data_IF_545482581814
#
_entry.id   IF_545482581814
#
_cell.length_a   1.000
_cell.length_b   1.000
_cell.length_c   1.000
_cell.angle_alpha   90.00
_cell.angle_beta   90.00
_cell.angle_gamma   90.00
#
_symmetry.space_group_name_H-M   'P 1'
#
loop_
_entity.id
_entity.type
_entity.pdbx_description
1 polymer ?
#
# COMPACT_ATOMS: atom_id res chain seq x y z
N UNK A 1 60.03 29.81 40.44
CA UNK A 1 61.14 28.76 41.33
C UNK A 1 60.14 27.35 41.06
N UNK A 2 61.29 26.31 41.04
CA UNK A 2 62.36 25.88 40.12
C UNK A 2 62.32 25.00 39.12
N UNK A 3 63.54 24.53 39.00
CA UNK A 3 63.31 23.65 37.62
C UNK A 3 63.69 22.37 38.20
N UNK A 4 63.62 21.32 36.83
CA UNK A 4 64.29 19.59 36.45
C UNK A 4 63.34 18.91 36.11
N UNK A 5 63.22 18.15 35.91
CA UNK A 5 64.77 17.53 34.55
C UNK A 5 64.55 15.87 34.55
N UNK A 6 64.58 15.32 33.02
CA UNK A 6 64.72 13.69 32.94
C UNK A 6 64.37 13.20 33.10
N UNK A 7 64.20 11.73 32.36
CA UNK A 7 64.38 10.69 32.04
C UNK A 7 62.97 9.46 32.33
N UNK A 8 62.63 8.66 31.10
CA UNK A 8 63.33 8.13 30.40
C UNK A 8 63.93 6.84 30.52
N UNK A 9 62.85 5.84 30.47
CA UNK A 9 62.82 4.57 30.52
C UNK A 9 62.28 3.62 29.65
N UNK A 10 63.27 2.81 28.77
CA UNK A 10 63.08 1.92 27.65
C UNK A 10 62.09 0.63 28.65
N UNK A 11 61.15 0.16 27.69
CA UNK A 11 60.70 -1.18 27.88
C UNK A 11 60.89 -2.26 26.69
N UNK A 12 61.60 -3.34 27.02
CA UNK A 12 62.22 -4.33 26.51
C UNK A 12 61.21 -5.12 25.75
N UNK A 13 61.86 -5.72 24.25
CA UNK A 13 61.78 -6.79 23.54
C UNK A 13 61.35 -7.93 24.38
N UNK A 14 60.76 -8.72 24.27
CA UNK A 14 61.01 -10.28 24.20
C UNK A 14 59.51 -11.31 24.35
N UNK A 15 59.78 -12.39 24.51
CA UNK A 15 59.45 -12.88 22.93
C UNK A 15 58.11 -14.08 22.75
N UNK A 16 58.22 -14.40 21.51
CA UNK A 16 57.38 -15.41 20.85
C UNK A 16 57.12 -16.25 22.12
N UNK A 17 56.24 -16.85 22.47
CA UNK A 17 55.60 -18.19 23.26
C UNK A 17 54.60 -18.77 21.73
N UNK A 18 55.16 -19.89 21.43
CA UNK A 18 54.18 -21.09 20.88
C UNK A 18 53.46 -21.58 21.81
N UNK A 19 52.35 -21.82 21.75
CA UNK A 19 51.65 -22.36 22.70
C UNK A 19 50.74 -23.68 21.73
N UNK A 20 50.21 -24.59 22.20
CA UNK A 20 49.82 -25.88 21.31
C UNK A 20 48.65 -25.86 20.48
N UNK A 21 48.70 -26.42 19.40
CA UNK A 21 47.16 -26.50 18.98
C UNK A 21 46.60 -27.87 19.54
N UNK A 22 45.98 -27.85 20.35
CA UNK A 22 44.68 -28.04 20.52
C UNK A 22 43.72 -28.63 19.54
N UNK A 23 43.40 -29.94 18.99
CA UNK A 23 42.35 -30.32 18.52
C UNK A 23 41.22 -30.37 18.85
N UNK A 24 40.44 -28.96 18.73
CA UNK A 24 39.09 -29.14 18.76
C UNK A 24 38.48 -30.02 17.97
N UNK A 25 37.83 -31.04 18.78
CA UNK A 25 37.23 -32.22 18.71
C UNK A 25 35.70 -31.09 18.49
N UNK A 26 34.87 -30.99 17.56
CA UNK A 26 33.32 -30.73 16.76
C UNK A 26 32.60 -31.48 17.26
N UNK A 27 32.31 -31.39 18.33
CA UNK A 27 31.21 -31.75 19.07
C UNK A 27 29.62 -30.96 18.63
N UNK A 28 29.10 -31.66 17.71
CA UNK A 28 27.85 -31.31 17.55
C UNK A 28 26.94 -31.20 18.84
N UNK A 29 27.03 -30.51 19.91
CA UNK A 29 25.87 -29.85 20.67
C UNK A 29 24.77 -29.52 19.97
N UNK A 30 23.46 -30.76 20.09
CA UNK A 30 22.25 -30.77 19.42
C UNK A 30 22.03 -29.40 20.57
N UNK A 31 21.67 -28.00 19.87
CA UNK A 31 20.67 -27.01 20.60
C UNK A 31 19.55 -27.36 21.14
N UNK A 32 19.53 -27.98 22.09
CA UNK A 32 18.09 -28.35 22.52
C UNK A 32 17.31 -26.27 22.52
N UNK A 33 16.28 -26.41 21.29
CA UNK A 33 15.85 -24.93 21.36
C UNK A 33 14.93 -25.12 22.57
N UNK A 34 15.30 -24.32 23.76
CA UNK A 34 14.43 -24.40 25.04
C UNK A 34 13.49 -23.21 24.82
N UNK A 35 12.44 -23.43 24.80
CA UNK A 35 11.25 -22.53 24.32
C UNK A 35 11.23 -21.84 25.35
N UNK A 36 11.07 -20.11 24.92
CA UNK A 36 11.25 -19.29 26.30
C UNK A 36 9.55 -18.94 26.36
N UNK A 37 9.20 -19.41 27.88
CA UNK A 37 7.97 -18.98 28.52
C UNK A 37 8.02 -17.61 28.87
N UNK A 38 7.30 -16.44 28.76
CA UNK A 38 7.36 -15.36 28.93
C UNK A 38 7.10 -15.32 30.43
N UNK A 39 5.89 -16.67 30.64
CA UNK A 39 4.86 -16.23 31.66
C UNK A 39 5.51 -16.91 33.10
N UNK A 40 6.69 -17.66 32.90
CA UNK A 40 7.36 -18.27 33.87
C UNK A 40 8.74 -17.23 34.79
N UNK A 41 7.95 -16.76 35.44
CA UNK A 41 8.80 -15.80 36.05
C UNK A 41 9.41 -16.11 37.23
N UNK A 42 9.05 -17.62 37.38
CA UNK A 42 9.51 -18.32 39.25
C UNK A 42 11.03 -18.21 39.51
N UNK A 43 11.68 -17.98 38.83
CA UNK A 43 13.10 -17.83 38.86
C UNK A 43 13.74 -16.47 39.21
N UNK A 44 12.62 -15.31 39.23
CA UNK A 44 13.01 -13.64 39.05
C UNK A 44 13.35 -13.54 40.84
N UNK A 45 14.51 -13.51 41.70
CA UNK A 45 14.73 -13.04 42.38
C UNK A 45 15.67 -12.13 43.30
N UNK A 46 15.92 -11.07 42.01
CA UNK A 46 16.93 -10.33 42.48
C UNK A 46 17.10 -9.45 41.17
N UNK A 47 17.56 -8.11 40.81
CA UNK A 47 17.60 -7.48 39.93
C UNK A 47 18.24 -8.13 38.62
N UNK A 48 19.52 -8.61 39.29
CA UNK A 48 20.31 -9.52 38.02
C UNK A 48 19.75 -10.69 37.76
N UNK A 49 19.05 -11.41 38.14
CA UNK A 49 17.62 -12.51 37.72
C UNK A 49 16.52 -11.67 36.56
N UNK A 50 16.21 -10.97 37.12
CA UNK A 50 14.97 -9.75 35.93
C UNK A 50 16.44 -9.41 34.64
N UNK A 51 17.36 -8.98 34.99
CA UNK A 51 18.18 -8.29 33.59
C UNK A 51 18.88 -9.92 32.39
N UNK A 52 18.71 -10.56 33.01
CA UNK A 52 19.05 -12.15 32.62
C UNK A 52 17.89 -12.56 32.08
N UNK A 53 16.76 -12.74 32.72
CA UNK A 53 15.46 -12.95 32.18
C UNK A 53 14.68 -11.84 30.78
N UNK A 54 15.09 -10.71 31.03
CA UNK A 54 14.92 -9.79 29.64
C UNK A 54 15.71 -9.81 28.13
N UNK A 55 17.31 -10.43 29.11
CA UNK A 55 18.32 -10.67 27.96
C UNK A 55 17.70 -11.84 27.01
N UNK A 56 17.09 -12.62 27.94
CA UNK A 56 16.51 -13.96 26.97
C UNK A 56 15.64 -13.86 26.69
N UNK A 57 14.74 -12.96 27.20
CA UNK A 57 13.42 -12.92 26.15
C UNK A 57 13.61 -11.81 25.18
N UNK A 58 14.49 -11.04 25.22
CA UNK A 58 15.08 -10.33 23.79
C UNK A 58 15.39 -11.21 22.52
N UNK A 59 16.63 -12.27 23.08
CA UNK A 59 16.60 -13.53 22.39
C UNK A 59 16.15 -14.09 21.84
N UNK A 60 14.88 -14.81 22.20
CA UNK A 60 13.52 -15.64 21.78
C UNK A 60 13.04 -14.46 20.84
N UNK A 61 12.85 -13.17 21.54
CA UNK A 61 12.06 -12.43 20.14
C UNK A 61 12.89 -12.18 18.66
N UNK A 62 14.42 -12.15 19.31
CA UNK A 62 15.23 -11.82 17.98
C UNK A 62 14.91 -12.59 16.98
N UNK A 63 15.06 -14.31 17.52
CA UNK A 63 14.90 -15.37 16.92
C UNK A 63 13.73 -15.62 16.18
N UNK A 64 12.61 -15.38 16.81
CA UNK A 64 11.51 -15.45 16.42
C UNK A 64 10.85 -14.54 15.05
N UNK A 65 11.65 -13.40 15.46
CA UNK A 65 11.46 -12.34 14.40
C UNK A 65 12.14 -12.95 12.79
N UNK A 66 13.13 -13.16 12.78
CA UNK A 66 14.08 -14.05 12.17
C UNK A 66 13.18 -15.14 11.10
N UNK A 67 12.91 -16.46 11.74
CA UNK A 67 11.89 -17.06 11.37
C UNK A 67 10.90 -16.86 10.68
N UNK A 68 10.05 -15.64 10.95
CA UNK A 68 9.05 -14.73 10.89
C UNK A 68 8.96 -13.98 9.04
N UNK A 69 10.77 -13.56 9.17
CA UNK A 69 11.30 -12.78 8.28
C UNK A 69 11.12 -13.78 6.79
N UNK A 70 12.23 -14.93 7.49
CA UNK A 70 12.19 -16.15 6.44
C UNK A 70 11.13 -16.65 5.95
N UNK A 71 10.24 -16.97 6.57
CA UNK A 71 8.70 -17.18 5.63
C UNK A 71 8.37 -15.62 4.48
N UNK A 72 8.12 -14.83 5.30
CA UNK A 72 7.83 -13.95 4.71
C UNK A 72 8.67 -14.15 3.21
N UNK A 73 10.08 -14.40 3.23
CA UNK A 73 10.60 -14.02 1.56
C UNK A 73 10.37 -15.57 1.02
N UNK A 74 10.23 -16.52 1.93
CA UNK A 74 9.49 -17.58 0.74
C UNK A 74 8.24 -17.79 0.22
N UNK A 75 7.62 -16.85 0.63
CA UNK A 75 6.21 -16.75 0.09
C UNK A 75 6.33 -15.14 -0.86
N UNK A 76 7.32 -14.24 -0.53
CA UNK A 76 7.84 -13.42 -2.00
C UNK A 76 8.41 -14.11 -2.91
N UNK A 77 9.23 -14.96 -2.56
CA UNK A 77 10.31 -16.18 -3.95
C UNK A 77 9.06 -17.16 -4.76
N UNK A 78 8.16 -17.49 -3.88
CA UNK A 78 6.84 -18.38 -4.82
C UNK A 78 6.19 -17.07 -5.45
N UNK A 79 5.88 -16.25 -4.93
CA UNK A 79 5.15 -15.41 -6.01
C UNK A 79 5.57 -14.70 -7.05
N UNK A 80 7.27 -14.76 -7.13
CA UNK A 80 7.87 -14.23 -7.89
C UNK A 80 8.04 -15.08 -8.77
N UNK A 81 8.30 -16.46 -8.57
CA UNK A 81 8.16 -17.76 -9.57
C UNK A 81 6.31 -17.47 -10.01
N UNK A 82 5.87 -17.21 -9.48
CA UNK A 82 4.39 -17.85 -10.10
C UNK A 82 3.78 -16.44 -11.35
N UNK A 83 4.57 -15.16 -11.17
CA UNK A 83 4.22 -14.21 -12.03
C UNK A 83 5.27 -14.27 -13.36
N UNK A 84 6.62 -14.65 -12.72
CA UNK A 84 7.08 -15.13 -14.09
C UNK A 84 6.61 -16.21 -14.89
N UNK A 85 6.36 -16.94 -14.15
CA UNK A 85 5.14 -18.17 -15.39
C UNK A 85 4.44 -17.93 -15.75
N UNK A 86 3.79 -16.56 -15.45
CA UNK A 86 2.76 -16.26 -15.95
C UNK A 86 2.78 -15.57 -17.12
N UNK A 87 3.68 -14.75 -17.01
CA UNK A 87 4.59 -13.80 -17.77
C UNK A 87 4.84 -14.75 -19.06
N UNK A 88 5.71 -15.62 -18.64
CA UNK A 88 6.19 -16.70 -19.68
C UNK A 88 4.93 -17.17 -20.50
N UNK A 89 3.75 -17.83 -19.74
CA UNK A 89 2.74 -18.02 -20.78
C UNK A 89 2.05 -17.26 -21.47
N UNK A 90 1.90 -15.81 -21.31
CA UNK A 90 1.42 -14.55 -21.62
C UNK A 90 1.92 -14.76 -22.97
N UNK A 91 3.59 -14.48 -23.19
CA UNK A 91 4.68 -14.10 -23.95
C UNK A 91 4.28 -15.76 -25.20
N UNK A 92 4.55 -16.80 -24.50
CA UNK A 92 3.91 -17.82 -25.48
C UNK A 92 2.59 -17.80 -26.37
N UNK A 93 1.78 -17.15 -25.84
CA UNK A 93 0.27 -17.23 -26.39
C UNK A 93 0.41 -15.95 -27.25
N UNK A 94 1.67 -14.64 -26.98
CA UNK A 94 1.32 -13.50 -28.22
C UNK A 94 2.19 -14.29 -29.28
N UNK A 95 3.37 -15.20 -28.70
CA UNK A 95 4.20 -15.64 -30.24
C UNK A 95 3.60 -16.51 -31.12
N UNK A 96 2.36 -17.53 -30.33
CA UNK A 96 1.41 -18.25 -31.49
C UNK A 96 0.66 -17.64 -31.99
N UNK A 97 0.03 -16.41 -31.00
CA UNK A 97 -0.44 -15.65 -32.34
C UNK A 97 0.11 -15.24 -33.46
N UNK A 98 1.25 -14.56 -33.43
CA UNK A 98 2.22 -14.18 -34.82
C UNK A 98 2.98 -15.48 -35.48
N UNK A 99 2.53 -16.77 -35.10
CA UNK A 99 3.00 -17.62 -36.20
C UNK A 99 2.21 -17.99 -37.37
N UNK A 100 0.47 -17.81 -36.51
CA UNK A 100 -0.61 -18.17 -37.42
C UNK A 100 -1.14 -17.38 -38.35
N UNK A 101 -0.37 -15.73 -38.36
CA UNK A 101 -0.50 -14.71 -39.40
C UNK A 101 0.24 -14.73 -40.34
N UNK A 102 1.29 -15.35 -40.37
CA UNK A 102 2.12 -15.32 -41.19
C UNK A 102 1.71 -16.46 -42.30
N UNK A 103 1.31 -17.64 -42.30
CA UNK A 103 1.14 -18.80 -43.22
C UNK A 103 0.03 -18.57 -44.62
N UNK A 104 -0.27 -17.16 -44.71
CA UNK A 104 -1.47 -16.86 -45.60
C UNK A 104 -0.92 -16.25 -46.86
N UNK A 105 0.50 -15.85 -46.79
CA UNK A 105 0.85 -14.80 -48.27
C UNK A 105 2.06 -15.79 -49.11
N UNK A 106 1.37 -16.77 -49.47
CA UNK A 106 1.83 -17.24 -51.35
C UNK A 106 0.99 -17.40 -51.96
N UNK A 107 1.35 -17.22 -53.39
CA UNK A 107 0.31 -17.80 -54.54
C UNK A 107 -1.00 -17.51 -55.03
N UNK A 108 -1.34 -16.50 -55.34
CA UNK A 108 -1.81 -16.77 -56.70
C UNK A 108 -2.02 -15.20 -57.40
N UNK A 109 -0.87 -15.36 -58.88
CA UNK A 109 -0.72 -14.07 -60.16
C UNK A 109 -2.06 -14.49 -61.07
N UNK A 110 -2.72 -13.77 -61.61
CA UNK A 110 -3.59 -13.64 -62.89
C UNK A 110 -4.91 -14.32 -62.92
N UNK A 111 -5.85 -13.42 -62.84
CA UNK A 111 -7.31 -12.95 -63.98
C UNK A 111 -8.06 -12.56 -63.51
N UNK A 112 -8.52 -11.40 -64.41
CA UNK A 112 -10.22 -10.65 -64.36
C UNK A 112 -10.55 -10.09 -63.37
N UNK A 113 -11.06 -9.09 -64.21
CA UNK A 113 -12.29 -8.01 -63.71
C UNK A 113 -13.89 -8.93 -63.87
N UNK A 114 -13.91 -9.12 -62.53
CA UNK A 114 -15.72 -8.99 -62.38
C UNK A 114 -15.76 -9.43 -61.28
N UNK A 115 -16.80 -8.49 -60.78
CA UNK A 115 -17.39 -9.50 -59.27
C UNK A 115 -17.02 -8.40 -57.86
N UNK A 116 -16.42 -7.37 -57.49
CA UNK A 116 -16.86 -6.55 -56.60
C UNK A 116 -18.03 -6.81 -55.38
N UNK A 117 -19.06 -7.64 -55.44
CA UNK A 117 -19.80 -7.82 -54.10
C UNK A 117 -19.91 -9.06 -53.18
N UNK A 118 -18.55 -9.70 -53.66
CA UNK A 118 -18.60 -11.39 -53.03
C UNK A 118 -17.06 -10.96 -52.15
N UNK A 119 -16.39 -9.79 -51.91
CA UNK A 119 -15.34 -9.59 -51.14
C UNK A 119 -14.89 -9.01 -49.69
N UNK A 120 -16.21 -8.36 -49.45
CA UNK A 120 -16.76 -7.94 -48.45
C UNK A 120 -17.53 -8.73 -47.36
N UNK A 121 -18.29 -10.16 -47.33
CA UNK A 121 -18.25 -11.36 -46.72
C UNK A 121 -16.99 -12.01 -45.99
N UNK A 122 -15.86 -11.95 -46.66
CA UNK A 122 -14.75 -12.70 -46.43
C UNK A 122 -13.76 -12.06 -45.02
N UNK A 123 -13.98 -10.50 -45.13
CA UNK A 123 -13.75 -9.81 -44.24
C UNK A 123 -14.24 -9.46 -42.45
N UNK A 124 -15.53 -9.91 -42.72
CA UNK A 124 -16.39 -9.89 -41.48
C UNK A 124 -16.26 -10.94 -41.00
N UNK A 125 -16.42 -12.33 -41.52
CA UNK A 125 -16.11 -13.85 -40.99
C UNK A 125 -14.69 -13.64 -40.22
N UNK A 126 -13.57 -13.32 -40.31
CA UNK A 126 -12.48 -12.73 -39.84
C UNK A 126 -12.11 -12.25 -38.59
N UNK A 127 -12.83 -10.98 -38.82
CA UNK A 127 -13.13 -10.51 -37.68
C UNK A 127 -14.31 -11.31 -36.73
N UNK A 128 -14.93 -11.53 -36.82
CA UNK A 128 -16.27 -12.78 -35.23
C UNK A 128 -15.09 -13.64 -35.29
N UNK A 129 -14.45 -14.46 -36.13
CA UNK A 129 -13.80 -15.47 -35.63
C UNK A 129 -12.49 -14.57 -34.35
N UNK A 130 -12.08 -13.59 -34.38
CA UNK A 130 -11.21 -12.91 -33.66
C UNK A 130 -11.64 -12.41 -32.67
N UNK A 131 -13.51 -11.56 -32.60
CA UNK A 131 -13.91 -11.64 -31.42
C UNK A 131 -14.15 -12.79 -30.36
N UNK A 132 -14.97 -14.01 -31.02
CA UNK A 132 -14.87 -15.09 -30.64
C UNK A 132 -13.86 -15.50 -29.46
N UNK A 133 -12.20 -15.80 -30.31
CA UNK A 133 -10.97 -16.12 -29.72
C UNK A 133 -10.92 -15.35 -28.84
N UNK A 134 -10.91 -13.79 -28.83
CA UNK A 134 -10.59 -12.71 -27.56
C UNK A 134 -11.59 -13.23 -26.53
N UNK A 135 -12.87 -13.16 -26.59
CA UNK A 135 -14.04 -13.44 -25.33
C UNK A 135 -13.88 -14.93 -25.07
N UNK A 136 -13.34 -15.66 -25.62
CA UNK A 136 -12.84 -17.27 -25.21
C UNK A 136 -11.91 -17.15 -24.06
N UNK A 137 -10.42 -16.04 -24.55
CA UNK A 137 -9.44 -15.46 -23.93
C UNK A 137 -10.22 -15.02 -23.14
N UNK A 138 -10.75 -13.99 -22.52
CA UNK A 138 -11.17 -13.45 -21.74
C UNK A 138 -11.98 -13.94 -20.32
N UNK A 139 -13.10 -14.99 -20.73
CA UNK A 139 -13.49 -15.97 -20.26
C UNK A 139 -12.71 -16.99 -19.60
N UNK A 140 -11.59 -17.28 -20.20
CA UNK A 140 -10.35 -18.43 -19.31
C UNK A 140 -9.92 -17.44 -18.22
N UNK A 141 -9.29 -16.27 -18.58
CA UNK A 141 -8.70 -15.29 -17.41
C UNK A 141 -9.56 -15.13 -16.18
N UNK A 142 -10.93 -14.87 -16.97
CA UNK A 142 -11.75 -14.59 -15.46
C UNK A 142 -11.73 -16.41 -14.68
N UNK A 143 -12.31 -17.81 -15.40
CA UNK A 143 -12.28 -18.58 -15.18
C UNK A 143 -10.58 -18.96 -14.48
N UNK A 144 -9.79 -18.65 -14.56
CA UNK A 144 -8.13 -18.74 -14.01
C UNK A 144 -8.34 -17.32 -12.83
N UNK A 145 -8.77 -16.55 -12.86
CA UNK A 145 -9.14 -15.72 -11.64
C UNK A 145 -9.72 -16.47 -10.20
N UNK A 146 -11.33 -16.99 -10.61
CA UNK A 146 -12.03 -17.49 -10.04
C UNK A 146 -11.45 -18.49 -9.15
N UNK A 147 -11.01 -19.44 -9.93
CA UNK A 147 -10.15 -20.73 -9.58
C UNK A 147 -8.91 -20.41 -9.06
N UNK A 148 -8.10 -19.22 -8.85
CA UNK A 148 -6.87 -18.44 -7.97
C UNK A 148 -8.01 -18.29 -6.78
N UNK A 149 -8.61 -17.90 -6.70
CA UNK A 149 -9.58 -17.40 -5.59
C UNK A 149 -9.90 -18.32 -4.60
N UNK A 150 -10.11 -19.45 -5.52
CA UNK A 150 -11.10 -20.96 -4.72
C UNK A 150 -10.03 -21.49 -4.05
N UNK A 151 -8.82 -21.90 -5.03
CA UNK A 151 -7.46 -22.89 -4.61
C UNK A 151 -6.59 -21.89 -3.65
N UNK A 152 -7.16 -20.27 -3.16
CA UNK A 152 -6.25 -19.78 -2.56
C UNK A 152 -6.11 -20.61 -1.01
N UNK A 153 -5.03 -20.93 -0.32
CA UNK A 153 -4.99 -21.36 0.92
C UNK A 153 -6.07 -20.80 1.68
N UNK A 154 -6.92 -21.35 2.40
CA UNK A 154 -8.09 -21.01 3.68
C UNK A 154 -7.70 -20.86 4.40
N UNK A 155 -6.18 -20.65 4.43
CA UNK A 155 -5.78 -19.48 5.56
C UNK A 155 -5.90 -18.35 5.31
N UNK A 156 -6.09 -17.76 3.74
CA UNK A 156 -6.63 -16.26 3.74
C UNK A 156 -8.56 -15.71 3.51
N UNK A 157 -9.07 -16.91 4.17
CA UNK A 157 -10.68 -16.07 4.51
C UNK A 157 -10.31 -15.40 6.05
N UNK A 158 -9.24 -14.94 6.19
CA UNK A 158 -9.01 -13.51 7.22
C UNK A 158 -8.77 -12.67 6.25
N UNK A 159 -9.48 -12.60 5.45
CA UNK A 159 -9.13 -11.15 4.91
C UNK A 159 -8.87 -10.02 5.71
N UNK A 160 -7.76 -9.66 5.94
CA UNK A 160 -7.30 -8.88 6.81
C UNK A 160 -8.18 -7.62 6.66
N UNK A 161 -8.65 -7.19 8.01
CA UNK A 161 -9.24 -6.27 7.91
C UNK A 161 -8.79 -4.84 7.96
N UNK A 162 -9.26 -3.99 6.65
CA UNK A 162 -7.92 -3.16 6.31
C UNK A 162 -8.93 -1.67 7.18
N UNK A 163 -10.01 -2.06 7.48
CA UNK A 163 -10.90 -0.88 8.77
C UNK A 163 -11.03 -1.60 10.23
N UNK A 164 -11.01 -0.91 10.67
CA UNK A 164 -11.73 -1.36 12.16
C UNK A 164 -13.68 -2.29 11.90
N UNK A 165 -14.09 -2.86 12.82
CA UNK A 165 -15.27 -3.40 13.04
C UNK A 165 -16.13 -2.76 12.52
N UNK A 166 -17.14 -2.52 11.94
CA UNK A 166 -18.54 -1.77 12.50
C UNK A 166 -18.69 -0.40 11.77
N UNK A 167 -17.96 0.37 10.83
CA UNK A 167 -17.70 1.41 10.25
C UNK A 167 -18.69 1.53 9.61
N UNK A 168 -19.03 2.91 9.09
CA UNK A 168 -20.24 3.11 8.54
C UNK A 168 -20.33 3.01 7.01
N UNK A 169 -21.45 3.33 6.80
CA UNK A 169 -21.98 2.67 5.21
C UNK A 169 -21.48 1.39 4.31
N UNK A 170 -21.21 1.22 3.18
CA UNK A 170 -21.50 -0.36 2.76
C UNK A 170 -20.04 -0.62 2.29
N UNK A 171 -19.80 -1.46 3.07
CA UNK A 171 -18.68 -2.08 3.45
C UNK A 171 -18.14 -3.51 2.24
N UNK A 172 -17.42 -3.84 1.83
CA UNK A 172 -16.69 -5.17 1.28
C UNK A 172 -16.15 -5.87 2.76
N UNK A 173 -16.46 -7.17 1.96
CA UNK A 173 -15.29 -8.32 2.59
C UNK A 173 -14.35 -7.91 3.39
N UNK A 174 -12.92 -7.40 2.93
CA UNK A 174 -12.30 -6.43 3.63
C UNK A 174 -12.40 -4.90 4.43
N UNK A 175 -13.46 -4.99 4.81
CA UNK A 175 -14.26 -4.16 5.21
C UNK A 175 -13.26 -2.93 4.97
N UNK A 176 -13.15 -2.29 3.61
CA UNK A 176 -13.36 -1.13 2.90
C UNK A 176 -14.79 -0.65 2.13
N UNK A 177 -14.32 0.63 2.18
CA UNK A 177 -15.71 0.95 1.69
C UNK A 177 -15.86 0.85 0.51
N UNK A 178 -17.13 0.69 0.23
CA UNK A 178 -17.73 0.16 -1.32
C UNK A 178 -18.71 1.39 -1.93
N UNK A 179 -17.90 2.37 -2.69
CA UNK A 179 -18.66 3.04 -3.12
C UNK A 179 -19.16 2.98 -4.09
N UNK A 180 -18.94 2.13 -4.70
CA UNK A 180 -20.00 1.28 -6.13
C UNK A 180 -21.24 0.93 -5.46
N UNK A 181 -21.95 0.79 -3.78
CA UNK A 181 -22.85 0.77 -3.48
C UNK A 181 -24.20 1.81 -3.68
N UNK A 182 -24.42 2.44 -4.44
CA UNK A 182 -25.77 3.30 -5.25
C UNK A 182 -26.94 3.02 -4.47
N UNK A 183 -27.27 2.08 -4.00
CA UNK A 183 -28.39 1.80 -2.96
C UNK A 183 -28.75 3.70 -2.39
N UNK A 184 -29.74 3.98 -2.21
CA UNK A 184 -29.77 5.65 -1.66
C UNK A 184 -29.95 4.98 -0.19
N UNK A 185 -29.54 5.83 0.33
CA UNK A 185 -29.23 5.74 2.39
C UNK A 185 -28.45 7.29 2.22
N UNK A 186 -29.21 7.56 3.57
CA UNK A 186 -28.55 8.86 3.87
C UNK A 186 -27.64 8.69 5.50
N UNK A 187 -26.65 9.30 4.67
CA UNK A 187 -25.00 8.32 5.73
C UNK A 187 -24.46 9.72 5.85
N UNK A 188 -25.74 10.98 6.46
CA UNK A 188 -24.72 12.59 6.85
C UNK A 188 -24.51 11.96 8.16
N UNK A 189 -25.26 11.46 9.15
CA UNK A 189 -24.39 11.47 10.70
C UNK A 189 -24.18 10.30 10.53
N UNK A 190 -22.67 9.35 9.97
CA UNK A 190 -21.95 8.55 9.92
C UNK A 190 -20.93 8.97 10.88
N UNK A 191 -20.53 10.46 11.31
CA UNK A 191 -19.60 10.66 11.94
C UNK A 191 -19.95 9.76 13.18
N UNK A 192 -18.72 8.83 13.99
CA UNK A 192 -18.51 8.37 15.05
C UNK A 192 -17.08 8.80 15.72
N UNK A 193 -16.88 8.60 16.89
CA UNK A 193 -15.84 9.02 17.67
C UNK A 193 -14.49 8.24 16.99
N UNK A 194 -14.73 6.92 17.00
CA UNK A 194 -14.29 6.14 16.41
C UNK A 194 -14.01 5.74 14.92
N UNK A 195 -14.92 6.25 14.40
CA UNK A 195 -14.28 5.95 13.05
C UNK A 195 -13.71 7.83 12.50
N UNK A 196 -14.04 8.35 13.41
CA UNK A 196 -12.63 9.77 13.36
C UNK A 196 -11.52 9.14 13.78
N UNK A 197 -11.69 9.04 15.20
CA UNK A 197 -9.94 8.44 15.28
C UNK A 197 -9.38 7.28 14.19
N UNK A 198 -10.16 6.56 12.97
CA UNK A 198 -9.49 5.80 12.22
C UNK A 198 -9.16 6.12 11.05
N UNK A 199 -10.18 7.53 10.12
CA UNK A 199 -10.00 8.29 9.74
C UNK A 199 -8.55 9.24 10.00
N UNK A 200 -8.17 9.75 11.33
CA UNK A 200 -7.36 10.65 11.47
C UNK A 200 -5.86 10.13 11.60
N UNK A 201 -5.79 8.38 12.24
CA UNK A 201 -4.99 7.92 11.49
C UNK A 201 -3.79 7.37 10.53
N UNK A 202 -4.89 8.06 9.11
CA UNK A 202 -4.38 7.89 7.89
C UNK A 202 -4.16 9.23 7.64
N UNK A 203 -5.16 10.59 8.11
CA UNK A 203 -5.13 11.90 7.58
C UNK A 203 -4.96 12.64 8.66
N UNK A 204 -3.96 12.88 9.25
CA UNK A 204 -4.23 13.88 10.62
C UNK A 204 -5.26 15.29 10.85
N UNK A 205 -4.82 15.81 9.43
CA UNK A 205 -5.28 16.84 9.05
C UNK A 205 -7.09 17.10 9.15
N UNK A 206 -7.45 15.57 8.81
CA UNK A 206 -8.74 15.47 8.15
C UNK A 206 -9.86 16.69 9.63
N UNK A 207 -10.85 17.40 9.39
CA UNK A 207 -11.50 17.81 10.11
C UNK A 207 -12.73 17.12 10.36
N UNK A 208 -13.32 16.67 11.87
CA UNK A 208 -14.67 16.31 12.01
C UNK A 208 -15.46 17.41 12.25
N UNK A 209 -16.69 17.14 12.41
CA UNK A 209 -17.83 18.25 12.75
C UNK A 209 -17.75 19.08 14.32
N UNK A 210 -17.03 17.96 15.09
CA UNK A 210 -17.02 18.71 16.13
C UNK A 210 -16.10 19.37 16.74
N UNK A 211 -14.88 19.41 15.08
CA UNK A 211 -14.06 20.98 15.41
C UNK A 211 -14.37 21.66 14.84
N UNK A 212 -15.33 21.97 13.65
CA UNK A 212 -15.54 23.34 12.97
C UNK A 212 -17.01 23.51 14.10
N UNK A 213 -16.96 24.63 14.02
CA UNK A 213 -17.90 25.40 14.85
C UNK A 213 -18.97 25.95 14.04
N UNK A 214 -19.91 25.47 14.13
CA UNK A 214 -21.33 25.24 13.66
C UNK A 214 -22.14 26.16 13.62
N UNK A 215 -21.73 27.00 14.90
CA UNK A 215 -22.80 28.67 14.82
C UNK A 215 -22.45 29.68 13.94
N UNK A 216 -21.18 29.97 13.72
CA UNK A 216 -20.11 30.61 13.03
C UNK A 216 -20.65 30.18 11.20
N UNK A 217 -21.13 29.13 10.91
CA UNK A 217 -21.49 28.85 9.59
C UNK A 217 -22.70 29.11 9.55
N UNK A 218 -22.70 30.05 7.78
CA UNK A 218 -23.48 30.23 7.43
C UNK A 218 -24.31 29.70 6.18
N UNK A 219 -25.05 29.28 6.63
CA UNK A 219 -26.69 28.56 5.37
C UNK A 219 -26.18 28.88 3.85
N UNK A 220 -26.32 30.16 3.85
CA UNK A 220 -26.89 31.07 2.45
C UNK A 220 -25.09 30.54 1.61
N UNK A 221 -23.84 30.03 2.30
CA UNK A 221 -23.05 29.75 2.05
C UNK A 221 -22.74 28.16 0.74
N UNK A 222 -23.88 27.07 1.66
CA UNK A 222 -24.10 26.24 0.79
C UNK A 222 -24.33 26.10 -0.82
N UNK A 223 -25.43 27.10 -1.31
CA UNK A 223 -25.62 27.49 -2.51
C UNK A 223 -24.63 28.20 -3.41
N UNK A 224 -23.85 29.31 -2.85
CA UNK A 224 -22.53 29.76 -3.85
C UNK A 224 -21.90 29.05 -4.85
N UNK A 225 -21.44 29.46 -5.50
CA UNK A 225 -20.38 28.84 -6.31
C UNK A 225 -19.30 28.76 -5.37
N UNK A 226 -18.57 27.04 -5.22
CA UNK A 226 -17.48 27.15 -4.76
C UNK A 226 -16.29 27.40 -5.33
N UNK A 227 -15.68 28.26 -4.49
CA UNK A 227 -14.04 29.13 -4.95
C UNK A 227 -13.03 28.25 -5.50
N UNK A 228 -12.94 26.80 -4.86
CA UNK A 228 -11.82 26.20 -5.20
C UNK A 228 -11.87 25.56 -6.22
N UNK A 229 -10.41 26.04 -6.88
CA UNK A 229 -9.83 25.64 -8.33
C UNK A 229 -8.86 24.65 -8.14
N UNK A 230 -9.09 23.25 -6.85
CA UNK A 230 -8.31 22.19 -6.64
C UNK A 230 -9.13 20.89 -7.68
N UNK A 231 -8.31 20.30 -8.01
CA UNK A 231 -9.53 18.90 -9.24
C UNK A 231 -8.61 17.60 -8.23
N UNK A 232 -9.55 16.68 -7.84
CA UNK A 232 -9.33 15.19 -7.80
C UNK A 232 -9.47 14.60 -9.04
N UNK A 233 -8.44 14.13 -9.80
CA UNK A 233 -8.89 13.80 -11.18
C UNK A 233 -8.50 12.39 -11.13
N UNK A 234 -6.97 12.26 -11.26
CA UNK A 234 -6.04 10.45 -11.23
C UNK A 234 -5.53 10.76 -9.49
N UNK A 235 -5.95 9.53 -9.67
CA UNK A 235 -5.54 9.00 -8.09
C UNK A 235 -3.50 8.76 -7.79
N UNK A 236 -3.70 10.26 -7.34
CA UNK A 236 -1.49 10.29 -7.05
C UNK A 236 -1.88 10.84 -5.66
N UNK A 237 -0.12 10.77 -5.44
CA UNK A 237 0.17 11.09 -4.58
C UNK A 237 0.39 12.68 -4.08
N UNK A 238 -0.45 13.41 -4.99
CA UNK A 238 -0.35 15.07 -5.18
C UNK A 238 -1.59 15.77 -4.44
N UNK A 239 -2.63 14.74 -4.33
CA UNK A 239 -4.19 14.86 -4.27
C UNK A 239 -4.36 15.14 -2.32
N UNK A 240 -3.29 14.18 -2.08
CA UNK A 240 -2.95 14.78 -0.14
C UNK A 240 -3.11 16.49 -0.44
N UNK A 241 -2.28 17.16 -0.78
CA UNK A 241 -1.93 18.03 -1.01
C UNK A 241 -3.48 19.13 -1.35
N UNK A 242 -4.14 18.42 -2.86
CA UNK A 242 -5.02 18.89 -2.78
C UNK A 242 -6.23 18.56 -2.56
N UNK A 243 -6.57 17.89 -1.54
CA UNK A 243 -7.28 17.49 -0.89
C UNK A 243 -7.57 18.65 0.62
N UNK A 244 -5.72 18.60 0.69
CA UNK A 244 -6.19 19.61 2.11
C UNK A 244 -6.72 21.08 1.97
N UNK A 245 -6.36 21.38 0.40
CA UNK A 245 -6.88 23.15 -0.30
C UNK A 245 -8.08 22.96 0.01
N UNK A 246 -8.70 21.40 -0.45
CA UNK A 246 -10.14 21.59 -0.65
C UNK A 246 -10.69 21.89 0.31
N UNK A 247 -10.50 20.82 1.83
CA UNK A 247 -11.12 21.52 3.30
C UNK A 247 -10.34 22.66 3.98
N UNK A 248 -9.34 23.02 3.45
CA UNK A 248 -9.27 24.55 3.57
C UNK A 248 -10.15 25.52 2.50
N UNK A 249 -10.61 25.46 2.19
CA UNK A 249 -11.38 26.51 1.32
C UNK A 249 -12.63 26.24 1.72
N UNK A 250 -13.36 25.10 2.58
CA UNK A 250 -14.52 24.33 2.97
C UNK A 250 -14.38 25.38 3.88
N UNK A 251 -13.53 25.31 4.78
CA UNK A 251 -13.59 26.14 6.14
C UNK A 251 -13.52 27.38 6.17
N UNK A 252 -13.02 27.87 5.42
CA UNK A 252 -13.01 29.14 5.00
C UNK A 252 -14.20 29.68 4.88
N UNK A 253 -14.89 29.28 3.77
CA UNK A 253 -16.27 30.18 3.42
C UNK A 253 -17.11 29.57 4.14
N UNK A 254 -17.01 29.03 5.27
CA UNK A 254 -17.90 28.99 6.83
C UNK A 254 -19.15 28.71 6.00
N UNK A 255 -18.58 27.49 5.04
CA UNK A 255 -19.70 26.46 4.46
C UNK A 255 -20.28 25.61 5.75
N UNK A 256 -21.21 25.19 5.81
CA UNK A 256 -21.83 24.36 7.19
C UNK A 256 -21.28 22.69 6.78
N UNK A 257 -21.01 22.23 7.87
CA UNK A 257 -20.37 21.09 7.49
C UNK A 257 -20.69 19.96 7.33
N UNK A 258 -22.21 19.37 7.38
CA UNK A 258 -23.07 18.54 6.74
C UNK A 258 -23.42 18.85 5.26
N UNK A 259 -22.89 20.13 4.53
CA UNK A 259 -22.97 20.65 3.09
C UNK A 259 -21.52 19.96 2.06
N UNK A 260 -20.39 20.03 3.10
CA UNK A 260 -19.23 20.07 2.78
C UNK A 260 -18.89 19.07 1.38
N UNK A 261 -19.50 17.84 1.88
CA UNK A 261 -19.49 16.79 0.94
C UNK A 261 -20.21 16.96 -0.77
N UNK A 262 -21.19 17.74 -1.02
CA UNK A 262 -22.12 18.16 -1.90
C UNK A 262 -21.40 19.42 -2.49
N UNK A 263 -20.37 20.01 -2.17
CA UNK A 263 -19.86 21.26 -2.37
C UNK A 263 -18.51 20.81 -3.29
N UNK A 264 -17.90 19.74 -2.84
CA UNK A 264 -16.88 19.07 -3.48
C UNK A 264 -17.35 18.43 -5.11
N UNK A 265 -18.52 18.35 -5.17
CA UNK A 265 -19.05 16.65 -6.30
C UNK A 265 -18.35 17.33 -7.97
N UNK A 266 -18.03 18.98 -8.13
CA UNK A 266 -17.69 19.44 -8.97
C UNK A 266 -16.07 19.29 -9.14
N UNK A 267 -15.76 19.13 -8.21
CA UNK A 267 -14.10 19.07 -7.92
C UNK A 267 -13.44 17.62 -8.40
N UNK A 268 -14.26 16.71 -7.99
CA UNK A 268 -13.94 14.97 -8.40
C UNK A 268 -14.48 14.76 -9.81
N UNK A 269 -13.52 14.09 -10.20
CA UNK A 269 -13.44 13.38 -11.93
C UNK A 269 -12.51 12.37 -12.35
N UNK A 270 -12.32 11.58 -13.15
CA UNK A 270 -11.65 10.78 -13.49
C UNK A 270 -12.00 9.44 -12.53
N UNK A 271 -10.56 9.23 -12.42
CA UNK A 271 -10.96 8.42 -11.04
C UNK A 271 -11.93 8.25 -10.08
N UNK A 272 -12.01 9.43 -9.65
CA UNK A 272 -12.95 10.03 -8.27
C UNK A 272 -14.18 10.40 -8.80
N UNK A 273 -14.58 9.97 -10.10
CA UNK A 273 -16.02 10.01 -9.97
C UNK A 273 -16.90 8.98 -9.66
N UNK A 274 -16.40 7.93 -8.87
CA UNK A 274 -17.14 6.93 -8.05
C UNK A 274 -17.73 7.32 -6.53
N UNK A 275 -16.53 8.42 -6.16
CA UNK A 275 -17.57 9.19 -5.42
C UNK A 275 -17.83 10.29 -5.37
N UNK A 276 -17.80 10.89 -6.46
CA UNK A 276 -18.88 11.88 -6.52
C UNK A 276 -20.43 11.19 -7.31
N UNK A 277 -20.41 10.02 -7.79
CA UNK A 277 -21.69 9.37 -7.91
C UNK A 277 -22.26 8.68 -6.02
N UNK A 278 -21.35 8.53 -5.61
CA UNK A 278 -21.25 7.69 -3.96
C UNK A 278 -21.94 9.27 -3.13
N UNK A 279 -21.86 10.34 -3.29
CA UNK A 279 -21.88 11.60 -2.58
C UNK A 279 -23.27 11.70 -2.91
N UNK A 280 -23.86 12.09 -4.51
CA UNK A 280 -24.60 12.23 -4.90
C UNK A 280 -26.29 11.23 -4.13
N UNK A 281 -25.72 9.96 -4.03
CA UNK A 281 -26.91 9.01 -4.38
C UNK A 281 -26.91 8.73 -2.70
N UNK A 282 -25.93 8.66 -1.55
CA UNK A 282 -25.67 8.32 -0.30
C UNK A 282 -25.65 9.80 0.27
N UNK A 283 -25.25 11.02 0.24
CA UNK A 283 -25.21 12.01 0.62
C UNK A 283 -24.41 12.18 2.39
N UNK A 284 -23.29 11.50 2.46
CA UNK A 284 -21.92 10.70 3.30
C UNK A 284 -21.93 12.32 3.74
N UNK A 285 -21.57 11.58 5.38
CA UNK A 285 -20.78 12.65 6.02
C UNK A 285 -19.01 13.32 5.05
N UNK A 286 -18.51 14.66 5.70
CA UNK A 286 -17.25 14.61 5.25
C UNK A 286 -16.30 13.52 5.38
N UNK A 287 -16.18 13.12 6.76
CA UNK A 287 -15.35 11.84 7.34
C UNK A 287 -15.38 10.39 6.38
N UNK A 288 -16.87 10.54 5.87
CA UNK A 288 -17.08 9.40 5.13
C UNK A 288 -16.69 9.38 3.44
N UNK A 289 -16.77 10.83 3.20
CA UNK A 289 -16.67 11.53 1.68
C UNK A 289 -15.19 11.37 2.12
N UNK A 290 -13.65 11.62 2.62
CA UNK A 290 -12.50 11.51 3.11
C UNK A 290 -12.51 9.88 2.56
N UNK A 291 -12.86 9.01 3.72
CA UNK A 291 -12.80 7.92 3.71
C UNK A 291 -12.64 6.98 2.23
N UNK A 292 -14.05 6.88 1.52
CA UNK A 292 -13.93 7.23 -0.04
C UNK A 292 -12.80 7.42 -1.16
N UNK A 293 -12.66 8.70 -1.11
CA UNK A 293 -11.44 9.63 -1.58
C UNK A 293 -9.98 8.78 -1.25
N UNK A 294 -9.47 8.15 0.14
CA UNK A 294 -8.08 7.47 0.37
C UNK A 294 -8.50 6.05 -0.20
N UNK A 295 -9.99 5.61 -0.35
CA UNK A 295 -10.07 4.24 -1.01
C UNK A 295 -9.59 4.02 -2.23
N UNK A 296 -10.42 5.23 -2.73
CA UNK A 296 -10.10 4.95 -4.43
C UNK A 296 -8.13 5.61 -4.65
N UNK A 297 -7.84 6.62 -3.60
CA UNK A 297 -6.23 6.44 -3.50
C UNK A 297 -5.65 5.13 -3.32
N UNK A 298 -6.15 4.07 -2.53
CA UNK A 298 -4.93 3.22 -2.07
C UNK A 298 -5.34 2.26 -3.13
N UNK A 299 -6.32 1.98 -4.02
CA UNK A 299 -7.12 0.96 -4.82
C UNK A 299 -6.37 1.50 -6.26
N UNK A 300 -5.95 2.49 -6.92
CA UNK A 300 -5.27 3.28 -7.93
C UNK A 300 -4.20 3.51 -8.52
N UNK A 301 -3.47 3.63 -7.19
CA UNK A 301 -2.13 3.79 -7.00
C UNK A 301 -1.38 2.49 -5.89
N UNK A 302 -0.58 2.22 -5.92
CA UNK A 302 0.00 1.82 -4.66
C UNK A 302 0.59 3.19 -4.10
N UNK A 303 -0.65 3.95 -3.23
CA UNK A 303 -0.64 4.50 -2.00
C UNK A 303 0.14 3.54 -0.92
N UNK A 304 1.18 3.19 -1.10
CA UNK A 304 1.76 1.90 -0.22
C UNK A 304 1.91 2.89 0.90
N UNK A 305 1.26 2.39 2.18
CA UNK A 305 1.37 3.10 3.44
C UNK A 305 2.88 4.19 3.77
N UNK A 306 2.56 5.32 4.44
CA UNK A 306 3.25 6.31 4.29
C UNK A 306 5.48 6.18 4.32
N UNK A 307 5.55 4.36 5.07
CA UNK A 307 6.53 3.74 5.33
C UNK A 307 7.51 3.11 3.76
N UNK A 308 5.94 2.46 3.16
CA UNK A 308 6.42 1.89 1.59
C UNK A 308 6.79 2.97 0.77
N UNK A 309 6.15 4.33 1.37
CA UNK A 309 6.33 5.40 -0.08
C UNK A 309 7.69 6.31 0.93
N UNK A 310 8.21 5.63 1.82
CA UNK A 310 9.21 6.35 2.49
C UNK A 310 10.57 5.09 1.81
N UNK A 311 10.07 4.11 1.85
CA UNK A 311 11.10 2.81 1.07
C UNK A 311 11.08 2.94 -0.38
N UNK A 312 9.83 3.62 -1.06
CA UNK A 312 9.93 3.46 -2.46
C UNK A 312 10.70 4.71 -2.38
N UNK A 313 11.06 5.96 -2.30
CA UNK A 313 11.25 7.29 -2.54
C UNK A 313 12.81 7.53 -2.95
N UNK A 314 13.08 7.36 -4.13
CA UNK A 314 14.61 7.59 -4.29
C UNK A 314 15.02 9.21 -5.16
N UNK A 315 15.88 8.94 -4.95
CA UNK A 315 16.53 10.85 -5.75
C UNK A 315 16.38 10.87 -7.22
N UNK A 316 15.85 11.69 -7.45
CA UNK A 316 15.47 11.95 -9.08
C UNK A 316 16.96 12.63 -9.39
N UNK A 317 17.54 12.28 -11.02
CA UNK A 317 18.62 12.65 -11.48
C UNK A 317 18.74 13.99 -11.50
N UNK A 318 17.47 14.78 -11.37
CA UNK A 318 17.42 16.52 -11.64
C UNK A 318 17.19 17.21 -10.06
N UNK A 319 17.50 16.33 -9.02
CA UNK A 319 16.91 16.81 -7.38
C UNK A 319 18.16 17.12 -7.22
N UNK A 320 18.72 18.12 -6.19
CA UNK A 320 19.24 18.40 -5.33
C UNK A 320 19.58 17.46 -4.06
N UNK A 321 19.99 17.14 -3.29
CA UNK A 321 20.52 16.62 -2.09
C UNK A 321 19.60 17.06 -1.24
N UNK A 322 19.36 18.58 -0.52
CA UNK A 322 18.67 19.10 -0.03
C UNK A 322 17.11 19.27 -0.24
N UNK A 323 17.06 19.04 -1.66
CA UNK A 323 15.69 19.12 -1.93
C UNK A 323 14.81 16.88 -1.54
N UNK A 324 16.04 16.54 -1.97
CA UNK A 324 15.60 15.16 -1.60
C UNK A 324 14.91 14.94 -0.67
N UNK A 325 16.23 14.97 0.53
CA UNK A 325 15.76 15.52 1.87
C UNK A 325 15.20 16.11 2.85
N UNK A 326 14.04 17.25 1.95
CA UNK A 326 13.59 17.57 2.57
C UNK A 326 12.01 17.22 1.95
N UNK A 327 11.82 16.14 0.41
CA UNK A 327 11.00 15.28 0.32
C UNK A 327 10.96 14.17 1.06
N UNK A 328 11.94 13.29 1.85
CA UNK A 328 12.11 12.69 2.61
C UNK A 328 11.16 12.68 4.07
N UNK A 329 11.78 13.92 4.09
CA UNK A 329 11.20 14.58 5.55
C UNK A 329 9.80 14.74 5.82
N UNK A 330 9.19 15.16 4.35
CA UNK A 330 7.82 15.39 4.10
C UNK A 330 7.22 14.32 4.14
N UNK A 331 7.28 13.11 3.82
CA UNK A 331 7.18 11.83 4.02
C UNK A 331 7.06 10.67 5.22
N UNK A 332 8.24 11.45 5.94
CA UNK A 332 8.15 10.71 7.66
C UNK A 332 7.77 11.75 7.81
N UNK A 333 7.48 12.85 8.19
CA UNK A 333 6.23 13.84 8.88
C UNK A 333 5.03 13.54 8.72
N UNK A 334 4.67 12.93 7.50
CA UNK A 334 3.12 12.57 7.03
C UNK A 334 2.90 11.11 7.81
N UNK A 335 3.89 10.19 8.43
CA UNK A 335 3.38 8.67 9.39
C UNK A 335 2.94 9.28 10.15
N UNK A 336 1.96 8.53 10.65
CA UNK A 336 1.65 8.30 12.27
C UNK A 336 2.76 7.62 13.30
N UNK A 337 2.56 8.12 14.67
CA UNK A 337 3.69 7.93 15.28
C UNK A 337 4.19 6.33 15.63
N UNK A 338 3.43 5.18 15.68
CA UNK A 338 3.71 4.18 15.29
C UNK A 338 4.44 3.63 14.17
N UNK A 339 4.11 4.03 12.80
CA UNK A 339 4.66 3.93 11.75
C UNK A 339 6.65 4.40 11.87
N UNK A 340 6.54 5.46 12.73
CA UNK A 340 7.69 6.21 12.33
C UNK A 340 8.70 5.73 13.69
N UNK A 341 8.23 5.13 14.82
CA UNK A 341 8.96 3.83 15.14
C UNK A 341 9.26 2.84 14.76
N UNK A 342 8.57 2.20 13.43
CA UNK A 342 8.89 0.78 13.05
C UNK A 342 10.31 1.56 12.16
N UNK A 343 10.15 2.46 11.15
CA UNK A 343 10.50 3.05 9.95
C UNK A 343 11.75 3.50 10.85
N UNK A 344 12.12 3.67 12.30
CA UNK A 344 13.96 4.26 13.07
C UNK A 344 14.13 2.67 13.19
N UNK A 345 12.85 1.86 13.81
CA UNK A 345 13.73 0.50 14.49
C UNK A 345 14.50 -0.32 12.85
N UNK A 346 13.43 0.01 12.03
CA UNK A 346 13.98 -0.42 10.30
C UNK A 346 15.57 -0.33 9.78
N UNK A 347 15.90 1.09 10.34
CA UNK A 347 16.83 1.62 9.72
C UNK A 347 18.44 1.39 10.84
N UNK A 348 18.66 0.72 11.18
CA UNK A 348 19.76 0.30 12.66
C UNK A 348 20.08 -1.42 12.27
#
# INVERSE_FOLDING_TARGET
>A
MPNSSNQGEAFEKLPLGSLPQEEEEEKYEDEVKEEFDIDNTTGIKSVKGALVFMQQGLKAHAIKTDEKLNQFRNILRIQSNATTEAMREFKNLINAQNTESKGKSRNNSFKNHHDTEKLKEDNDSNQENYLAALSATIKRLEAKIDSLEITRPSGLNKVKKLAPDNMPGPRRPNNLLNCQDLRPENLSGADTPTFEIYIKSIWPEALSSGEVNEELRLSKNATHKFSCMEELKDASADNWQRLHNIQRSLFNEMTPYRFWPSRIVGNLSGDFDTVAKFIRYKNPSWLLTIEAVLTIMRNYNGVQPPISQLASIRKKSDEGDLQFLRRVRSVFNRMCWNSRLQALVAGR
#
